data_IF_036233610272
#
_entry.id   IF_036233610272
#
_cell.length_a   1.000
_cell.length_b   1.000
_cell.length_c   1.000
_cell.angle_alpha   90.00
_cell.angle_beta   90.00
_cell.angle_gamma   90.00
#
_symmetry.space_group_name_H-M   'P 1'
#
loop_
_entity.id
_entity.type
_entity.pdbx_description
1 polymer ?
#
# COMPACT_ATOMS: atom_id res chain seq x y z
N UNK A 1 -17.66 7.96 -0.81
CA UNK A 1 -18.69 8.68 -0.34
C UNK A 1 -19.19 7.77 0.93
N UNK A 2 -19.48 6.94 0.70
CA UNK A 2 -20.59 5.82 1.75
C UNK A 2 -19.25 5.41 2.58
N UNK A 3 -18.35 4.99 2.34
CA UNK A 3 -16.97 4.81 2.95
C UNK A 3 -16.78 5.99 4.61
N UNK A 4 -16.81 6.88 3.90
CA UNK A 4 -16.62 8.11 4.90
C UNK A 4 -17.80 8.42 5.54
N UNK A 5 -18.86 8.26 5.36
CA UNK A 5 -19.90 8.11 5.85
C UNK A 5 -20.50 7.64 7.00
N UNK A 6 -19.90 6.61 6.82
CA UNK A 6 -20.01 5.40 8.16
C UNK A 6 -19.35 5.10 8.70
N UNK A 7 -17.77 5.57 8.46
CA UNK A 7 -16.56 5.89 9.41
C UNK A 7 -17.50 7.21 10.17
N UNK A 8 -18.00 8.47 9.80
CA UNK A 8 -18.28 10.16 10.50
C UNK A 8 -19.12 9.06 11.69
N UNK A 9 -20.29 8.58 10.98
CA UNK A 9 -21.20 7.44 11.81
C UNK A 9 -20.77 6.80 12.76
N UNK A 10 -19.93 5.70 12.74
CA UNK A 10 -19.15 4.90 13.50
C UNK A 10 -18.50 5.97 14.68
N UNK A 11 -17.72 6.82 14.34
CA UNK A 11 -16.93 7.83 15.29
C UNK A 11 -18.39 8.76 16.34
N UNK A 12 -19.19 8.96 15.51
CA UNK A 12 -20.32 9.55 16.20
C UNK A 12 -20.86 8.57 17.43
N UNK A 13 -21.19 7.67 16.92
CA UNK A 13 -21.91 6.43 17.90
C UNK A 13 -20.70 5.67 19.11
N UNK A 14 -19.49 5.44 18.59
CA UNK A 14 -18.75 4.71 19.45
C UNK A 14 -17.62 5.79 20.09
N UNK A 15 -17.33 6.74 19.19
CA UNK A 15 -16.61 8.07 20.43
C UNK A 15 -14.91 8.20 19.97
N UNK A 16 -14.25 7.17 20.91
CA UNK A 16 -12.60 7.75 20.59
C UNK A 16 -11.95 5.94 20.80
N UNK A 17 -10.90 6.07 19.93
CA UNK A 17 -10.07 4.95 19.48
C UNK A 17 -10.77 4.10 18.90
N UNK A 18 -11.53 3.88 18.15
CA UNK A 18 -11.99 3.15 17.53
C UNK A 18 -11.01 2.55 16.02
N UNK A 19 -11.09 1.21 16.34
CA UNK A 19 -10.57 0.58 15.37
C UNK A 19 -11.04 -0.28 14.56
N UNK A 20 -10.87 0.12 12.80
CA UNK A 20 -12.31 -0.40 11.73
C UNK A 20 -11.32 -1.64 11.48
N UNK A 21 -11.54 -2.65 11.20
CA UNK A 21 -11.36 -3.23 9.90
C UNK A 21 -12.06 -3.73 8.48
N UNK A 22 -10.77 -2.93 7.58
CA UNK A 22 -11.02 -2.78 6.07
C UNK A 22 -10.34 -3.28 5.53
N UNK A 23 -10.16 -4.19 3.93
CA UNK A 23 -9.60 -4.61 3.90
C UNK A 23 -8.22 -3.96 2.81
N UNK A 24 -8.66 -2.37 2.46
CA UNK A 24 -7.99 -1.62 1.87
C UNK A 24 -8.10 -0.53 3.26
N UNK A 25 -8.10 -0.64 3.90
CA UNK A 25 -7.76 0.62 5.41
C UNK A 25 -6.85 1.03 5.39
N UNK A 26 -5.31 0.39 5.12
CA UNK A 26 -4.19 1.07 4.66
C UNK A 26 -4.41 2.67 3.24
N UNK A 27 -5.06 2.45 2.57
CA UNK A 27 -5.06 2.97 1.60
C UNK A 27 -6.38 4.77 1.89
N UNK A 28 -7.63 3.64 2.75
CA UNK A 28 -9.07 4.29 2.98
C UNK A 28 -8.13 5.38 4.42
N UNK A 29 -7.29 4.99 5.48
CA UNK A 29 -6.68 6.39 5.74
C UNK A 29 -6.25 7.35 5.19
N UNK A 30 -5.53 7.36 4.18
CA UNK A 30 -5.04 8.62 3.67
C UNK A 30 -6.04 9.07 2.96
N UNK A 31 -7.53 8.66 2.38
CA UNK A 31 -8.41 9.05 1.82
C UNK A 31 -9.27 10.00 3.03
N UNK A 32 -9.60 9.13 4.16
CA UNK A 32 -9.95 10.13 5.41
C UNK A 32 -9.20 11.56 5.42
N UNK A 33 -7.73 11.24 5.95
CA UNK A 33 -6.75 12.20 6.24
C UNK A 33 -7.31 13.71 5.32
N UNK A 34 -7.53 13.50 3.92
CA UNK A 34 -7.78 14.17 2.82
C UNK A 34 -9.19 14.73 2.54
N UNK A 35 -10.12 14.08 3.42
CA UNK A 35 -11.23 14.55 3.76
C UNK A 35 -11.61 15.62 4.72
N UNK A 36 -13.25 16.12 5.21
CA UNK A 36 -13.69 16.84 6.11
C UNK A 36 -13.40 16.40 7.31
N UNK A 37 -13.22 14.64 7.25
CA UNK A 37 -13.28 13.85 8.73
C UNK A 37 -11.99 14.06 9.08
N UNK A 38 -10.90 14.61 8.30
CA UNK A 38 -9.75 14.25 9.42
C UNK A 38 -8.95 14.93 10.72
N UNK A 39 -9.63 16.08 10.74
CA UNK A 39 -9.55 16.56 12.04
C UNK A 39 -10.31 15.49 13.22
N UNK A 40 -11.54 15.61 12.75
CA UNK A 40 -12.58 14.84 13.43
C UNK A 40 -11.94 13.00 14.02
N UNK A 41 -11.47 12.59 12.94
CA UNK A 41 -10.82 11.13 12.82
C UNK A 41 -9.73 11.42 13.86
N UNK A 42 -8.51 12.20 13.37
CA UNK A 42 -7.63 12.50 14.40
C UNK A 42 -7.94 12.56 15.76
N UNK A 43 -8.82 13.80 16.23
CA UNK A 43 -8.88 13.89 17.77
C UNK A 43 -9.92 13.18 18.09
N UNK A 44 -10.41 11.87 17.34
CA UNK A 44 -10.85 10.51 18.25
C UNK A 44 -10.14 9.94 17.81
N UNK A 45 -8.98 9.68 17.31
CA UNK A 45 -7.96 8.63 17.52
C UNK A 45 -8.32 7.08 16.59
N UNK A 46 -9.17 7.22 15.44
CA UNK A 46 -9.63 6.41 14.73
C UNK A 46 -8.33 5.70 13.95
N UNK A 47 -8.19 4.49 14.30
CA UNK A 47 -7.62 3.48 13.89
C UNK A 47 -8.13 2.80 12.81
N UNK A 48 -7.28 2.45 11.58
CA UNK A 48 -7.76 1.21 10.57
C UNK A 48 -6.83 0.05 10.79
N UNK A 49 -7.36 -1.08 10.25
CA UNK A 49 -6.34 -2.34 10.16
C UNK A 49 -7.12 -2.73 9.21
N UNK A 50 -6.23 -3.05 8.19
CA UNK A 50 -6.67 -5.03 7.50
C UNK A 50 -6.79 -5.80 8.19
N UNK A 51 -7.88 -6.75 7.53
CA UNK A 51 -8.47 -8.22 8.06
C UNK A 51 -6.67 -9.14 8.59
N UNK A 52 -7.08 -10.24 9.62
CA UNK A 52 -5.82 -10.77 9.87
C UNK A 52 -5.40 -11.50 8.28
N UNK A 53 -6.41 -12.38 7.88
CA UNK A 53 -6.51 -12.47 6.77
C UNK A 53 -5.60 -12.41 5.36
N UNK A 54 -6.37 -10.95 5.60
CA UNK A 54 -6.43 -10.49 4.14
C UNK A 54 -5.03 -9.48 4.29
N UNK A 55 -4.38 -9.05 5.43
CA UNK A 55 -3.74 -7.90 6.13
C UNK A 55 -2.54 -9.10 5.67
N UNK A 56 -2.05 -10.12 5.53
CA UNK A 56 -0.98 -10.83 4.89
C UNK A 56 -0.42 -10.78 3.79
N UNK A 57 -1.73 -10.70 2.84
CA UNK A 57 -1.72 -10.57 1.46
C UNK A 57 -1.12 -9.09 0.83
N UNK A 58 -1.03 -8.48 2.21
CA UNK A 58 -0.37 -6.84 1.69
C UNK A 58 1.55 -6.95 1.79
N UNK A 59 2.10 -6.06 1.12
CA UNK A 59 3.12 -6.14 1.29
C UNK A 59 3.53 -5.76 2.76
N UNK A 60 4.92 -6.49 3.53
CA UNK A 60 5.26 -6.49 4.62
C UNK A 60 5.26 -4.51 5.09
N UNK A 61 5.75 -3.83 4.04
CA UNK A 61 5.46 -2.61 5.21
C UNK A 61 4.53 -1.88 5.53
N UNK A 62 3.35 -2.66 4.31
CA UNK A 62 1.99 -2.21 4.88
C UNK A 62 1.30 -3.61 6.15
N UNK A 63 1.95 -4.22 6.28
CA UNK A 63 1.77 -5.60 7.21
C UNK A 63 2.29 -4.92 8.86
N UNK A 64 3.19 -4.28 8.88
CA UNK A 64 4.48 -3.67 10.14
C UNK A 64 2.87 -2.67 11.07
N UNK A 65 2.43 -1.45 9.75
CA UNK A 65 1.78 -0.90 10.33
C UNK A 65 0.01 -0.81 10.37
N UNK A 66 -0.67 -1.62 9.52
CA UNK A 66 -1.76 -1.97 9.41
C UNK A 66 -2.44 -3.75 9.71
N UNK A 67 -2.02 -4.18 10.03
CA UNK A 67 -1.87 -5.70 10.17
C UNK A 67 -2.46 -6.17 11.78
N UNK A 68 -3.39 -6.72 12.46
CA UNK A 68 -4.18 -6.08 13.56
C UNK A 68 -3.26 -6.84 14.74
N UNK A 69 -1.87 -7.63 14.60
CA UNK A 69 -1.18 -8.55 15.24
C UNK A 69 0.02 -7.26 15.87
N UNK A 70 -0.17 -5.80 15.10
CA UNK A 70 0.97 -5.38 15.09
C UNK A 70 0.53 -3.72 15.74
N UNK A 71 -1.02 -3.83 15.92
CA UNK A 71 -1.60 -2.58 16.10
C UNK A 71 -2.35 -3.32 17.29
N UNK A 72 -1.40 -2.17 18.66
CA UNK A 72 -2.36 -1.90 20.30
C UNK A 72 -3.88 -2.10 20.15
N UNK A 73 -4.53 -2.47 21.10
CA UNK A 73 -5.96 -2.89 21.24
C UNK A 73 -6.75 -3.50 20.03
N UNK A 74 -6.48 -3.73 19.29
CA UNK A 74 -7.18 -4.80 18.24
C UNK A 74 -6.82 -6.67 19.56
N UNK A 75 -6.40 -6.73 20.22
CA UNK A 75 -6.89 -7.84 21.14
C UNK A 75 -6.60 -9.29 20.09
N UNK A 76 -7.67 -10.13 20.38
CA UNK A 76 -7.83 -11.42 19.21
C UNK A 76 -8.88 -11.21 18.08
N UNK A 77 -8.90 -9.94 17.91
CA UNK A 77 -10.08 -10.16 17.29
C UNK A 77 -9.44 -10.02 15.17
N UNK A 78 -9.29 -10.73 14.69
CA UNK A 78 -9.19 -11.10 13.46
C UNK A 78 -9.71 -10.11 12.40
N UNK A 79 -10.71 -8.89 12.71
CA UNK A 79 -11.93 -8.49 11.83
C UNK A 79 -12.04 -8.89 10.68
N UNK A 80 -12.81 -10.16 10.12
CA UNK A 80 -12.91 -10.97 9.17
C UNK A 80 -14.51 -11.07 9.19
N UNK A 81 -15.25 -10.24 10.13
CA UNK A 81 -16.62 -10.45 10.31
C UNK A 81 -17.00 -10.58 9.09
N UNK A 82 -17.40 -9.49 7.91
CA UNK A 82 -18.03 -9.47 6.69
C UNK A 82 -17.75 -10.65 5.57
N UNK A 83 -16.49 -11.58 5.67
CA UNK A 83 -16.12 -12.35 5.29
C UNK A 83 -16.45 -13.84 5.33
N UNK A 84 -16.42 -14.13 6.82
CA UNK A 84 -17.86 -15.03 7.20
C UNK A 84 -19.01 -14.82 6.82
N UNK A 85 -19.56 -13.76 7.05
CA UNK A 85 -21.20 -13.50 6.36
C UNK A 85 -21.07 -14.09 5.00
N UNK A 86 -20.62 -13.46 4.15
CA UNK A 86 -20.10 -14.02 2.41
C UNK A 86 -19.79 -15.20 2.24
N UNK A 87 -18.98 -15.94 3.27
CA UNK A 87 -18.90 -17.32 3.08
C UNK A 87 -19.67 -17.92 3.13
N UNK A 88 -20.94 -18.11 4.49
CA UNK A 88 -22.24 -18.68 4.39
C UNK A 88 -23.06 -18.37 3.33
N UNK A 89 -23.01 -17.04 2.47
CA UNK A 89 -23.93 -16.90 1.04
C UNK A 89 -24.08 -17.79 0.07
N UNK A 90 -22.77 -18.26 0.46
CA UNK A 90 -22.37 -18.82 -0.88
C UNK A 90 -23.06 -20.20 -1.19
N UNK A 91 -23.78 -20.58 0.26
CA UNK A 91 -25.07 -21.98 0.36
C UNK A 91 -26.28 -21.62 -0.33
N UNK A 92 -26.88 -20.86 -0.69
CA UNK A 92 -27.77 -19.85 -1.72
C UNK A 92 -27.07 -19.95 -3.10
N UNK A 93 -26.09 -19.68 -3.34
CA UNK A 93 -25.46 -19.11 -4.87
C UNK A 93 -26.08 -19.87 -5.76
N UNK A 94 -26.02 -21.00 -6.21
CA UNK A 94 -26.34 -21.91 -6.82
C UNK A 94 -27.83 -22.30 -7.47
N UNK A 95 -28.40 -21.96 -6.19
CA UNK A 95 -30.09 -22.17 -5.92
C UNK A 95 -31.30 -21.04 -6.44
N UNK A 96 -30.02 -19.58 -6.54
CA UNK A 96 -30.43 -18.08 -6.78
C UNK A 96 -30.12 -18.21 -8.29
N UNK A 97 -29.07 -18.82 -8.51
CA UNK A 97 -28.33 -18.30 -10.19
C UNK A 97 -29.53 -18.41 -11.10
N UNK A 98 -30.80 -18.95 -11.06
CA UNK A 98 -31.67 -19.19 -12.19
C UNK A 98 -32.35 -18.92 -11.76
N UNK A 99 -33.23 -18.62 -10.56
CA UNK A 99 -33.92 -17.99 -9.21
C UNK A 99 -34.52 -16.41 -10.23
N UNK A 100 -35.95 -16.55 -10.25
CA UNK A 100 -36.89 -15.29 -10.60
C UNK A 100 -36.02 -13.96 -9.96
N UNK A 101 -36.11 -12.54 -9.70
CA UNK A 101 -36.09 -11.67 -8.81
C UNK A 101 -36.27 -11.94 -7.30
N UNK A 102 -37.96 -12.36 -7.44
CA UNK A 102 -38.64 -12.53 -6.41
C UNK A 102 -38.03 -13.60 -5.00
N UNK A 103 -37.43 -14.78 -6.27
CA UNK A 103 -37.54 -16.18 -5.13
C UNK A 103 -35.84 -15.97 -4.74
N UNK A 104 -34.97 -15.19 -5.53
CA UNK A 104 -33.73 -14.58 -5.42
C UNK A 104 -33.86 -14.33 -3.60
N UNK A 105 -34.74 -13.18 -3.72
CA UNK A 105 -34.25 -11.97 -2.84
C UNK A 105 -35.20 -12.91 -1.50
N UNK A 106 -36.28 -13.56 -1.80
CA UNK A 106 -36.67 -14.24 -0.49
C UNK A 106 -35.98 -15.59 -0.18
N UNK A 107 -34.95 -16.32 -0.94
CA UNK A 107 -34.07 -17.15 -0.44
C UNK A 107 -33.08 -16.00 0.07
N UNK A 108 -32.57 -15.45 -0.46
CA UNK A 108 -31.47 -14.80 0.21
C UNK A 108 -31.85 -14.19 1.57
N UNK A 109 -33.12 -13.48 2.11
CA UNK A 109 -33.72 -13.19 2.73
C UNK A 109 -33.56 -14.50 4.26
N UNK A 110 -34.38 -15.23 3.73
CA UNK A 110 -34.66 -16.37 4.98
C UNK A 110 -33.09 -17.05 5.18
N UNK A 111 -32.34 -16.85 4.16
CA UNK A 111 -30.63 -17.81 4.40
C UNK A 111 -30.12 -16.62 5.81
N UNK A 112 -30.56 -15.22 5.40
CA UNK A 112 -29.78 -14.18 6.70
C UNK A 112 -30.73 -14.37 7.56
N UNK A 113 -31.74 -14.61 7.70
CA UNK A 113 -33.00 -14.93 8.88
C UNK A 113 -32.56 -15.89 9.57
N UNK A 114 -32.22 -16.83 8.99
CA UNK A 114 -31.46 -18.33 9.30
C UNK A 114 -30.68 -18.07 9.99
N UNK A 115 -29.00 -17.53 9.26
CA UNK A 115 -28.25 -17.53 10.13
C UNK A 115 -28.20 -16.52 10.74
N UNK A 116 -28.71 -15.59 10.94
CA UNK A 116 -28.86 -14.78 12.41
C UNK A 116 -29.15 -15.23 13.82
N UNK A 117 -30.14 -16.49 13.37
CA UNK A 117 -30.92 -17.22 14.50
C UNK A 117 -30.01 -17.82 15.04
N UNK A 118 -29.06 -18.87 14.32
CA UNK A 118 -28.10 -19.50 14.43
C UNK A 118 -26.81 -18.84 15.36
N UNK A 119 -26.57 -17.48 14.72
CA UNK A 119 -25.50 -17.07 15.44
C UNK A 119 -26.06 -16.32 16.53
N UNK A 120 -27.13 -16.25 16.87
CA UNK A 120 -27.73 -15.30 18.28
C UNK A 120 -27.77 -16.65 19.05
N UNK A 121 -28.62 -17.57 19.06
CA UNK A 121 -27.90 -19.04 20.16
C UNK A 121 -26.69 -19.29 20.48
N UNK A 122 -25.95 -19.31 19.18
CA UNK A 122 -24.30 -19.40 19.31
C UNK A 122 -23.79 -18.47 20.21
N UNK A 123 -24.28 -17.35 20.67
CA UNK A 123 -23.28 -16.24 21.01
C UNK A 123 -23.01 -16.46 22.20
N UNK A 124 -23.76 -17.02 23.33
CA UNK A 124 -23.65 -17.40 24.58
C UNK A 124 -22.21 -18.09 24.47
N UNK A 125 -22.09 -19.28 23.94
CA UNK A 125 -21.08 -20.29 23.64
C UNK A 125 -19.82 -19.69 23.58
N UNK A 126 -19.69 -19.04 22.19
CA UNK A 126 -19.02 -18.19 21.69
C UNK A 126 -18.69 -17.18 22.39
N UNK A 127 -18.93 -16.16 22.75
CA UNK A 127 -18.55 -15.21 23.98
C UNK A 127 -17.50 -16.06 25.29
N UNK A 128 -18.24 -17.11 25.66
CA UNK A 128 -17.70 -17.91 27.15
C UNK A 128 -16.11 -18.58 26.07
N UNK A 129 -16.08 -19.32 25.41
CA UNK A 129 -15.20 -19.82 25.15
C UNK A 129 -13.75 -18.78 24.78
N UNK A 130 -14.41 -17.61 24.10
CA UNK A 130 -13.74 -16.58 23.81
C UNK A 130 -12.60 -15.82 25.25
N UNK A 131 -13.84 -15.78 25.91
CA UNK A 131 -13.42 -15.14 27.35
C UNK A 131 -12.46 -16.20 27.76
N UNK A 132 -12.37 -17.96 28.13
CA UNK A 132 -12.31 -18.58 28.67
C UNK A 132 -10.52 -18.62 27.95
N UNK A 133 -10.34 -18.38 26.55
CA UNK A 133 -9.31 -18.62 25.94
C UNK A 133 -8.38 -17.40 26.11
N UNK A 134 -9.20 -16.12 26.00
CA UNK A 134 -8.23 -14.94 26.80
C UNK A 134 -7.65 -15.18 28.17
N UNK A 135 -8.58 -15.77 29.23
CA UNK A 135 -7.81 -16.38 30.14
C UNK A 135 -6.85 -16.78 30.41
N UNK A 136 -7.10 -17.74 29.54
CA UNK A 136 -6.03 -19.32 29.56
C UNK A 136 -4.43 -18.39 28.25
N UNK A 137 -5.03 -17.35 27.65
CA UNK A 137 -3.61 -16.76 26.65
C UNK A 137 -2.97 -16.21 28.13
N UNK A 138 -3.66 -15.17 28.83
CA UNK A 138 -2.94 -13.91 29.89
C UNK A 138 -2.16 -15.42 30.95
N UNK A 139 -3.09 -16.68 31.40
CA UNK A 139 -2.07 -17.09 32.23
C UNK A 139 -0.73 -17.75 31.77
N UNK A 140 -1.03 -18.18 30.52
CA UNK A 140 0.20 -19.47 30.31
C UNK A 140 0.96 -18.48 29.10
N UNK A 141 0.44 -17.55 28.38
CA UNK A 141 1.93 -16.98 27.56
C UNK A 141 3.03 -16.11 28.14
N UNK A 142 2.45 -15.52 28.88
CA UNK A 142 3.38 -14.14 29.66
C UNK A 142 5.09 -15.18 30.25
N UNK A 143 4.67 -16.10 31.10
CA UNK A 143 6.00 -16.91 31.61
C UNK A 143 6.53 -17.77 30.73
N UNK A 144 5.65 -18.06 29.11
CA UNK A 144 6.40 -18.52 28.28
C UNK A 144 7.15 -17.72 27.49
N UNK A 145 6.51 -16.56 27.21
CA UNK A 145 7.21 -15.01 26.67
C UNK A 145 8.52 -14.56 27.38
N UNK A 146 8.52 -14.68 28.37
CA UNK A 146 9.65 -14.69 29.53
C UNK A 146 10.64 -15.67 29.59
N UNK A 147 10.61 -16.78 29.28
CA UNK A 147 11.59 -17.73 28.91
C UNK A 147 12.24 -17.74 27.85
N UNK A 148 11.56 -17.40 26.64
CA UNK A 148 12.11 -17.23 25.79
C UNK A 148 13.39 -15.87 25.64
N UNK A 149 12.17 -15.25 26.19
CA UNK A 149 13.14 -13.54 26.52
C UNK A 149 14.48 -13.78 27.17
N UNK A 150 14.62 -14.75 28.34
CA UNK A 150 15.83 -14.74 28.72
C UNK A 150 17.06 -15.89 28.35
N UNK A 151 16.22 -17.00 27.09
CA UNK A 151 17.05 -17.57 26.37
C UNK A 151 17.75 -16.98 24.95
N UNK A 152 17.16 -15.88 25.04
CA UNK A 152 17.85 -15.01 23.65
C UNK A 152 18.41 -13.62 24.27
N UNK A 153 18.63 -13.53 25.49
CA UNK A 153 18.85 -12.17 26.28
C UNK A 153 18.00 -10.96 25.65
N UNK A 154 16.84 -11.03 25.68
CA UNK A 154 15.96 -9.94 25.13
C UNK A 154 14.95 -9.43 26.44
N UNK A 155 14.20 -8.31 25.49
CA UNK A 155 13.17 -7.39 26.47
C UNK A 155 12.66 -7.34 25.61
N UNK A 156 10.94 -6.90 26.82
CA UNK A 156 9.98 -6.13 25.85
C UNK A 156 10.14 -5.22 24.74
N UNK A 157 11.32 -4.28 25.03
CA UNK A 157 11.20 -3.03 24.65
C UNK A 157 12.06 -3.79 23.44
N UNK A 158 13.15 -4.81 23.37
CA UNK A 158 13.83 -4.63 22.18
C UNK A 158 12.47 -5.73 20.60
N UNK A 159 11.64 -6.21 21.22
CA UNK A 159 10.38 -6.52 20.85
C UNK A 159 10.32 -5.35 19.83
N UNK A 160 9.57 -4.51 20.39
CA UNK A 160 8.72 -3.34 19.97
C UNK A 160 10.02 -2.71 18.56
N UNK A 161 11.38 -2.41 19.11
CA UNK A 161 12.63 -1.96 18.63
C UNK A 161 13.00 -2.54 17.28
N UNK A 162 12.47 -3.78 17.17
CA UNK A 162 12.31 -4.76 15.79
C UNK A 162 11.39 -4.62 15.41
N UNK A 163 10.28 -4.24 15.23
CA UNK A 163 9.38 -3.65 14.64
C UNK A 163 9.61 -2.26 14.07
N UNK A 164 10.06 -1.43 14.93
CA UNK A 164 10.31 0.06 14.77
C UNK A 164 11.82 -0.16 13.50
N UNK A 165 13.08 -0.67 13.45
CA UNK A 165 13.68 -0.52 12.92
C UNK A 165 13.46 -1.73 11.40
N UNK A 166 13.06 -2.65 11.61
CA UNK A 166 12.17 -2.99 10.21
C UNK A 166 11.27 -2.36 8.98
N UNK A 167 10.44 -1.19 9.81
CA UNK A 167 9.85 -0.10 9.42
C UNK A 167 10.59 0.56 8.61
N UNK A 168 11.76 1.27 9.43
CA UNK A 168 13.03 2.34 9.08
C UNK A 168 13.85 2.24 8.26
N UNK A 169 14.11 0.63 8.25
CA UNK A 169 15.10 -0.14 6.78
C UNK A 169 13.91 -0.21 5.57
N UNK A 170 13.05 -0.85 5.83
CA UNK A 170 11.99 -0.24 4.47
C UNK A 170 11.68 1.12 4.09
N UNK A 171 11.47 2.27 4.49
CA UNK A 171 11.50 3.39 4.36
C UNK A 171 12.74 3.43 3.76
N UNK A 172 13.63 3.70 4.14
CA UNK A 172 15.06 3.99 4.12
C UNK A 172 15.56 3.60 2.50
N UNK A 173 15.31 2.19 2.13
CA UNK A 173 14.94 2.04 0.75
C UNK A 173 14.23 2.74 -0.03
N UNK A 174 13.21 3.49 0.31
CA UNK A 174 12.47 4.33 -0.71
C UNK A 174 12.96 5.81 -0.52
N UNK A 175 13.54 6.30 0.20
CA UNK A 175 14.13 7.54 0.52
C UNK A 175 15.08 8.21 -0.36
N UNK A 176 15.12 8.76 -1.08
CA UNK A 176 16.44 9.63 -1.92
C UNK A 176 17.03 11.15 -0.85
N UNK A 177 17.82 11.62 -0.91
CA UNK A 177 18.44 12.43 -1.15
C UNK A 177 17.38 13.42 -1.45
N UNK A 178 17.53 14.78 -0.76
CA UNK A 178 16.23 15.96 -1.55
C UNK A 178 16.95 16.77 -2.50
N UNK A 179 18.17 17.05 -1.94
CA UNK A 179 19.38 17.87 -3.15
C UNK A 179 19.14 17.26 -4.69
N UNK A 180 19.79 15.81 -4.64
CA UNK A 180 19.78 15.23 -5.96
C UNK A 180 18.55 15.11 -6.56
N UNK A 181 17.36 14.91 -5.99
CA UNK A 181 16.06 14.66 -6.78
C UNK A 181 16.08 15.88 -7.13
N UNK A 182 15.70 17.19 -6.71
CA UNK A 182 15.73 18.36 -7.77
C UNK A 182 16.34 18.55 -8.78
N UNK A 183 17.63 18.25 -8.47
CA UNK A 183 18.20 18.38 -9.84
C UNK A 183 18.31 17.31 -11.06
N UNK A 184 17.88 16.02 -10.58
CA UNK A 184 17.27 14.87 -11.89
C UNK A 184 15.64 15.35 -11.91
N UNK A 185 14.92 15.87 -11.16
CA UNK A 185 13.79 16.65 -11.72
C UNK A 185 14.11 17.33 -13.10
N UNK A 186 14.91 18.52 -12.66
CA UNK A 186 15.10 19.07 -13.62
C UNK A 186 15.69 18.84 -15.15
N UNK A 187 16.57 17.32 -15.18
CA UNK A 187 16.77 16.94 -15.75
C UNK A 187 16.08 16.26 -16.51
N UNK A 188 14.62 15.27 -16.03
CA UNK A 188 13.44 14.90 -16.56
C UNK A 188 12.87 16.11 -17.28
N UNK A 189 12.55 16.97 -16.67
CA UNK A 189 11.96 18.45 -17.31
C UNK A 189 12.61 18.89 -19.37
N UNK A 190 13.94 18.78 -18.65
CA UNK A 190 15.10 18.98 -20.29
C UNK A 190 14.54 18.11 -21.05
N UNK A 191 14.75 16.87 -20.56
CA UNK A 191 14.57 15.60 -21.48
C UNK A 191 13.27 15.52 -22.10
N UNK A 192 11.85 16.05 -21.55
CA UNK A 192 10.71 16.32 -21.80
C UNK A 192 10.75 17.13 -23.09
N UNK A 193 11.70 18.66 -22.47
CA UNK A 193 11.39 19.22 -23.66
C UNK A 193 12.49 19.46 -25.17
N UNK A 194 13.52 18.57 -25.04
CA UNK A 194 13.80 17.71 -25.98
C UNK A 194 13.02 17.42 -26.66
N UNK A 195 12.30 16.06 -26.24
CA UNK A 195 11.55 15.33 -27.67
C UNK A 195 10.33 16.36 -28.18
N UNK A 196 10.26 16.88 -27.55
CA UNK A 196 8.86 17.83 -28.79
C UNK A 196 9.67 18.82 -29.71
N UNK A 197 11.12 19.17 -29.34
CA UNK A 197 12.06 19.80 -30.98
C UNK A 197 12.11 18.61 -31.67
N UNK A 198 12.86 17.53 -30.98
CA UNK A 198 12.62 16.53 -32.55
C UNK A 198 10.83 16.00 -32.62
N UNK A 199 9.78 16.36 -31.96
CA UNK A 199 8.45 15.56 -32.76
C UNK A 199 7.80 16.78 -33.43
N UNK A 200 8.41 18.11 -33.72
CA UNK A 200 8.39 18.89 -34.92
C UNK A 200 8.60 18.93 -35.90
N UNK A 201 10.10 18.60 -35.97
CA UNK A 201 10.25 17.50 -37.67
C UNK A 201 9.62 16.44 -37.92
N UNK A 202 8.35 15.59 -37.28
CA UNK A 202 7.97 14.02 -37.93
C UNK A 202 6.59 14.42 -38.45
N UNK A 203 5.51 15.76 -37.93
CA UNK A 203 4.58 15.81 -38.37
C UNK A 203 4.51 16.35 -40.18
N UNK A 204 5.22 16.43 -40.89
CA UNK A 204 4.94 16.92 -41.99
C UNK A 204 4.63 15.59 -42.72
N UNK A 205 3.35 15.05 -43.01
CA UNK A 205 2.87 13.64 -43.62
C UNK A 205 1.05 13.90 -43.68
N UNK A 206 1.02 14.43 -44.75
CA UNK A 206 -0.23 13.97 -46.03
C UNK A 206 -1.71 13.11 -45.54
N UNK A 207 -2.40 13.39 -44.63
CA UNK A 207 -3.84 12.67 -44.37
C UNK A 207 -4.48 12.03 -45.83
N UNK A 208 -5.16 10.83 -45.78
CA UNK A 208 -5.86 10.24 -46.75
C UNK A 208 -6.78 9.69 -45.58
N UNK A 209 -8.17 9.15 -46.03
CA UNK A 209 -9.78 9.78 -45.69
C UNK A 209 -10.12 8.82 -44.49
N UNK A 210 -9.99 9.28 -43.50
CA UNK A 210 -11.41 8.88 -42.24
C UNK A 210 -10.99 9.87 -41.06
N UNK A 211 -11.26 11.57 -41.62
CA UNK A 211 -11.03 12.63 -41.18
C UNK A 211 -11.51 12.80 -39.78
N UNK A 212 -12.46 12.91 -39.13
CA UNK A 212 -13.10 13.73 -38.13
C UNK A 212 -13.03 13.08 -36.74
N UNK A 213 -13.25 11.50 -36.63
CA UNK A 213 -12.67 10.92 -35.60
C UNK A 213 -11.14 10.48 -35.06
N UNK A 214 -10.58 10.41 -36.32
CA UNK A 214 -9.23 10.62 -36.00
C UNK A 214 -8.43 12.21 -35.71
N UNK A 215 -9.09 13.01 -36.68
CA UNK A 215 -8.23 14.43 -36.28
C UNK A 215 -8.99 14.65 -34.40
N UNK A 216 -9.94 14.11 -34.12
CA UNK A 216 -10.48 14.62 -33.13
C UNK A 216 -9.87 13.78 -31.69
N UNK A 217 -9.36 12.67 -32.38
CA UNK A 217 -8.42 12.11 -31.07
C UNK A 217 -6.82 12.43 -31.23
N UNK A 218 -6.37 12.43 -32.31
CA UNK A 218 -5.03 13.20 -32.95
C UNK A 218 -4.96 14.61 -32.54
N UNK A 219 -6.10 15.66 -32.25
CA UNK A 219 -6.12 17.07 -31.76
C UNK A 219 -6.01 17.08 -30.44
N UNK A 220 -6.38 15.91 -29.80
CA UNK A 220 -6.87 15.60 -28.20
C UNK A 220 -5.20 15.08 -27.67
N UNK A 221 -4.69 14.08 -28.38
CA UNK A 221 -3.30 13.62 -28.34
C UNK A 221 -2.40 15.20 -28.27
N UNK A 222 -2.47 15.91 -29.64
CA UNK A 222 -1.51 17.36 -29.54
C UNK A 222 -1.67 18.29 -28.66
N UNK A 223 -3.20 18.04 -28.09
CA UNK A 223 -3.51 19.42 -27.27
C UNK A 223 -2.78 18.41 -25.73
N UNK A 224 -2.83 17.74 -25.40
CA UNK A 224 -2.24 17.01 -23.86
C UNK A 224 -1.03 16.80 -24.08
N UNK A 225 -0.01 17.01 -25.45
CA UNK A 225 1.49 16.73 -25.50
C UNK A 225 1.92 18.40 -25.11
N UNK A 226 1.16 18.81 -26.04
CA UNK A 226 0.93 20.45 -25.74
C UNK A 226 1.58 20.87 -24.22
N UNK A 227 -0.25 20.78 -23.44
CA UNK A 227 0.02 20.95 -22.21
C UNK A 227 1.28 20.47 -21.36
N UNK A 228 1.51 19.33 -21.74
CA UNK A 228 2.58 18.33 -20.89
C UNK A 228 4.06 19.11 -21.08
N UNK A 229 3.78 19.72 -22.27
CA UNK A 229 5.38 20.20 -23.12
C UNK A 229 5.43 21.94 -21.88
N UNK A 230 4.27 22.94 -21.71
CA UNK A 230 4.12 23.91 -21.09
C UNK A 230 4.38 23.17 -19.60
N UNK A 231 4.28 22.51 -19.14
CA UNK A 231 4.30 22.34 -17.92
C UNK A 231 5.66 21.71 -17.56
N UNK A 232 6.15 20.81 -18.35
CA UNK A 232 7.51 20.81 -18.61
C UNK A 232 8.60 21.72 -18.70
N UNK A 233 8.57 23.11 -18.88
CA UNK A 233 9.20 23.86 -19.28
C UNK A 233 9.05 24.75 -17.87
N UNK A 234 7.67 24.95 -17.61
CA UNK A 234 7.21 25.84 -16.28
C UNK A 234 7.97 25.26 -15.57
N UNK A 235 7.82 23.55 -15.48
CA UNK A 235 8.76 22.67 -13.90
C UNK A 235 10.24 22.84 -14.02
N UNK A 236 10.86 23.46 -15.58
CA UNK A 236 12.57 23.76 -15.80
C UNK A 236 12.58 24.59 -15.47
N UNK A 237 11.95 25.83 -15.69
CA UNK A 237 11.99 27.13 -14.87
C UNK A 237 11.81 27.58 -13.70
N UNK A 238 11.23 26.73 -12.82
CA UNK A 238 11.03 26.55 -11.72
C UNK A 238 12.36 25.87 -11.13
N UNK A 239 12.34 25.26 -11.07
CA UNK A 239 13.98 24.27 -10.82
C UNK A 239 14.74 25.13 -11.30
N UNK A 240 15.05 25.93 -11.98
CA UNK A 240 16.16 25.86 -12.34
C UNK A 240 16.38 27.06 -11.29
N UNK A 241 14.95 28.08 -10.98
CA UNK A 241 15.03 29.32 -9.98
C UNK A 241 15.75 28.77 -8.57
N UNK A 242 14.78 28.01 -8.56
CA UNK A 242 15.18 26.90 -6.88
C UNK A 242 16.71 26.23 -6.92
N UNK A 243 17.21 25.55 -7.85
CA UNK A 243 18.68 25.48 -8.00
C UNK A 243 19.39 26.49 -8.06
N UNK A 244 18.97 27.84 -7.94
CA UNK A 244 20.06 29.12 -8.79
C UNK A 244 20.82 29.21 -9.71
N UNK A 245 20.86 28.22 -10.79
CA UNK A 245 21.56 28.16 -12.04
C UNK A 245 21.55 29.48 -12.88
N UNK A 246 22.75 29.59 -13.09
CA UNK A 246 22.63 31.06 -14.05
C UNK A 246 22.37 30.34 -15.10
N UNK A 247 22.76 29.57 -15.97
CA UNK A 247 22.65 29.00 -17.10
C UNK A 247 21.73 27.57 -17.50
N UNK A 248 21.02 27.71 -18.69
CA UNK A 248 20.16 26.67 -18.95
C UNK A 248 21.50 25.03 -19.09
N UNK A 249 20.77 24.11 -18.83
CA UNK A 249 21.66 22.89 -19.10
C UNK A 249 21.55 22.99 -20.67
N UNK A 250 22.42 22.68 -21.49
CA UNK A 250 22.13 21.83 -22.68
C UNK A 250 23.54 20.92 -22.93
N UNK A 251 22.97 20.03 -23.96
CA UNK A 251 23.85 18.99 -24.33
C UNK A 251 25.89 19.25 -24.31
N UNK A 252 26.01 20.44 -24.40
CA UNK A 252 26.94 20.54 -24.50
C UNK A 252 28.22 20.38 -23.39
N UNK A 253 26.94 21.04 -22.36
CA UNK A 253 27.81 21.00 -21.14
C UNK A 253 27.79 20.00 -20.31
N UNK A 254 29.31 20.46 -19.24
CA UNK A 254 30.14 18.99 -18.16
C UNK A 254 28.83 18.81 -17.39
N UNK A 255 28.19 19.64 -16.70
CA UNK A 255 27.29 19.95 -15.72
C UNK A 255 26.08 18.50 -16.51
N UNK A 256 25.64 19.23 -17.35
CA UNK A 256 24.33 18.18 -17.98
C UNK A 256 24.97 16.73 -18.52
N UNK A 257 26.15 16.35 -19.33
CA UNK A 257 26.87 15.08 -19.34
C UNK A 257 26.81 14.35 -17.73
N UNK A 258 27.75 15.19 -16.57
CA UNK A 258 27.61 14.12 -14.88
C UNK A 258 26.25 14.02 -14.75
N UNK A 259 25.29 14.56 -14.69
CA UNK A 259 24.12 14.60 -14.52
C UNK A 259 23.36 13.54 -15.03
N UNK A 260 23.54 13.65 -16.58
CA UNK A 260 23.02 11.97 -17.44
C UNK A 260 23.78 10.70 -16.74
N UNK A 261 25.20 10.53 -16.32
CA UNK A 261 25.60 9.44 -15.78
C UNK A 261 24.75 9.21 -14.25
N UNK A 262 24.79 10.57 -13.68
CA UNK A 262 24.34 9.78 -12.14
C UNK A 262 22.47 10.16 -11.90
N UNK A 263 21.88 10.47 -13.35
CA UNK A 263 20.43 9.49 -13.58
C UNK A 263 20.44 8.53 -14.08
N UNK A 264 21.41 7.30 -15.38
CA UNK A 264 21.28 6.48 -15.39
C UNK A 264 21.77 5.54 -14.06
N UNK A 265 23.00 6.36 -13.40
CA UNK A 265 22.88 5.27 -11.99
C UNK A 265 22.06 5.07 -11.28
N UNK A 266 21.09 6.68 -11.16
CA UNK A 266 20.07 6.98 -10.00
C UNK A 266 18.76 5.61 -10.57
N UNK A 267 18.61 5.00 -11.92
CA UNK A 267 17.55 4.23 -12.39
C UNK A 267 18.07 3.13 -11.44
N UNK A 268 19.33 2.73 -12.10
CA UNK A 268 19.78 1.46 -11.49
C UNK A 268 19.92 0.99 -9.98
N UNK A 269 20.12 2.21 -9.31
CA UNK A 269 19.85 2.26 -7.78
C UNK A 269 19.03 2.36 -7.19
N UNK A 270 18.04 2.81 -7.84
CA UNK A 270 16.34 2.44 -7.88
C UNK A 270 15.38 1.54 -8.10
N UNK A 271 15.83 0.57 -9.08
CA UNK A 271 15.33 -0.46 -9.43
C UNK A 271 16.58 -1.65 -8.37
N UNK A 272 17.73 -1.40 -7.92
CA UNK A 272 18.55 -2.54 -6.94
C UNK A 272 17.32 -2.15 -5.85
N UNK A 273 17.45 -0.87 -5.11
CA UNK A 273 16.85 -0.27 -3.67
C UNK A 273 15.32 -1.23 -3.63
N UNK A 274 14.92 -0.91 -5.02
CA UNK A 274 13.39 -1.86 -4.80
C UNK A 274 13.41 -3.11 -5.13
N UNK A 275 14.38 -4.03 -5.68
CA UNK A 275 14.12 -5.42 -6.13
C UNK A 275 15.05 -5.71 -4.31
N UNK A 276 15.99 -5.22 -3.97
CA UNK A 276 16.08 -5.62 -2.33
C UNK A 276 15.02 -5.85 -1.23
N UNK A 277 14.47 -4.36 -1.38
CA UNK A 277 13.34 -4.18 -0.58
C UNK A 277 11.86 -5.29 -0.88
N UNK A 278 11.66 -5.60 -2.30
CA UNK A 278 10.77 -6.58 -2.31
C UNK A 278 11.24 -8.32 -1.80
N UNK A 279 12.34 -8.34 -2.53
CA UNK A 279 12.87 -9.77 -1.88
C UNK A 279 13.12 -9.73 -0.08
N UNK A 280 13.66 -8.41 0.40
CA UNK A 280 13.55 -8.83 2.08
C UNK A 280 12.36 -9.03 2.77
N UNK A 281 11.47 -7.82 1.79
CA UNK A 281 9.85 -8.07 2.29
C UNK A 281 9.48 -9.38 2.43
N UNK A 282 9.82 -10.09 1.13
CA UNK A 282 9.30 -11.35 0.79
C UNK A 282 9.89 -12.94 1.14
N UNK A 283 10.89 -12.43 1.73
CA UNK A 283 11.68 -13.86 2.93
C UNK A 283 11.11 -13.19 4.06
N UNK A 284 10.74 -12.15 4.61
CA UNK A 284 9.96 -11.80 6.38
C UNK A 284 8.32 -12.86 6.23
N UNK A 285 7.80 -12.60 4.76
CA UNK A 285 6.96 -13.17 4.82
C UNK A 285 6.61 -14.93 4.61
N UNK A 286 7.62 -15.20 4.09
CA UNK A 286 8.17 -16.69 3.61
C UNK A 286 8.40 -17.10 4.54
N UNK A 287 9.35 -16.63 5.64
CA UNK A 287 9.69 -17.17 7.40
C UNK A 287 8.42 -17.28 8.27
N UNK A 288 7.35 -16.35 7.97
CA UNK A 288 6.02 -16.86 8.70
C UNK A 288 5.31 -17.69 8.21
N UNK A 289 5.44 -17.87 7.02
CA UNK A 289 4.24 -19.16 6.51
C UNK A 289 5.11 -20.25 7.09
N UNK A 290 6.33 -20.26 7.79
CA UNK A 290 7.25 -21.74 8.16
C UNK A 290 7.64 -22.52 7.06
N UNK A 291 8.02 -21.48 5.88
CA UNK A 291 8.65 -21.74 4.44
C UNK A 291 10.22 -21.48 4.64
N UNK A 292 10.81 -21.01 5.79
CA UNK A 292 11.87 -21.30 5.98
C UNK A 292 12.63 -22.44 5.34
N UNK A 293 13.66 -21.97 4.44
CA UNK A 293 14.29 -23.32 3.04
C UNK A 293 13.71 -23.73 2.35
N UNK A 294 12.50 -23.89 2.02
CA UNK A 294 12.06 -23.76 0.67
C UNK A 294 12.65 -23.03 -0.58
N UNK A 295 12.82 -24.01 -1.69
CA UNK A 295 13.51 -23.04 -2.64
C UNK A 295 13.33 -22.05 -2.95
N UNK A 296 12.19 -21.21 -2.97
CA UNK A 296 12.25 -20.03 -3.53
C UNK A 296 12.29 -18.79 -2.09
N UNK A 297 12.53 -19.46 -1.27
CA UNK A 297 13.54 -18.73 0.34
C UNK A 297 14.76 -18.69 0.12
N UNK A 298 15.38 -19.89 -0.01
CA UNK A 298 16.84 -19.48 -0.79
C UNK A 298 17.27 -18.91 -2.03
N UNK A 299 16.56 -19.06 -2.97
CA UNK A 299 16.56 -17.84 -4.04
C UNK A 299 16.46 -16.74 -3.86
N UNK A 300 15.70 -16.36 -2.41
CA UNK A 300 15.13 -15.08 -2.09
C UNK A 300 16.65 -14.39 -1.55
N UNK A 301 17.62 -15.65 -0.91
CA UNK A 301 18.53 -15.20 0.24
C UNK A 301 19.34 -15.35 -0.96
N UNK A 302 19.75 -15.65 -1.88
CA UNK A 302 21.18 -15.47 -2.90
C UNK A 302 20.68 -14.26 -3.38
N UNK A 303 19.79 -13.24 -3.85
CA UNK A 303 19.07 -12.44 -4.47
C UNK A 303 19.68 -11.60 -3.50
N UNK A 304 19.19 -11.42 -2.97
CA UNK A 304 19.88 -10.36 -1.12
C UNK A 304 21.47 -10.30 -1.29
N UNK A 305 22.09 -11.71 -1.18
CA UNK A 305 23.09 -11.85 -1.42
C UNK A 305 24.52 -10.44 -2.46
N UNK A 306 23.48 -11.24 -3.39
CA UNK A 306 24.34 -10.59 -4.82
C UNK A 306 23.88 -9.30 -4.86
N UNK A 307 22.88 -8.38 -4.55
CA UNK A 307 21.77 -7.44 -4.17
C UNK A 307 23.02 -6.57 -3.18
N UNK A 308 23.69 -6.75 -1.99
CA UNK A 308 24.12 -6.52 -0.89
C UNK A 308 25.65 -6.28 -1.10
N UNK A 309 26.11 -7.73 -2.56
CA UNK A 309 28.29 -7.60 -2.79
C UNK A 309 27.74 -6.21 -3.92
N UNK A 310 26.57 -6.09 -4.60
CA UNK A 310 26.53 -4.99 -5.80
C UNK A 310 26.16 -3.33 -4.98
N UNK A 311 26.63 -3.46 -3.88
CA UNK A 311 26.13 -2.30 -3.03
C UNK A 311 27.58 -1.40 -2.57
N UNK A 312 28.59 -2.68 -1.68
CA UNK A 312 30.01 -2.56 -1.70
C UNK A 312 30.69 -2.33 -2.70
#
# INVERSE_FOLDING_TARGET
>A
KYGLAIVDRLIALYGKKICIGYDIGCAFDGTVARSSLASKAKEHGLRFVAGAFHGHAHNRGCQLRWHPTYVEGTGCSDFEGCEHVFSASNAVASGTQHASRFHRQQAIDEHLTFWNIDKYEALSTFLTNHYREALRIIETHPPEIRRMQESLGLSDNDCHDFVQQEQDYLQSLKKELPEESLRFQYMEALKEVEKKQHLKYLTTTPALPNLHKSLMSAGRSICSAETKFENAETTATQLKAALQLRTRWTPENTDYQEMKDKLRERKYRKVLDELERLVVQRLFELSKLNLSGTGKHRFCMQILQLTISRRL
#
